data_IF_972053295270
#
_entry.id   IF_972053295270
#
_cell.length_a   1.000
_cell.length_b   1.000
_cell.length_c   1.000
_cell.angle_alpha   90.00
_cell.angle_beta   90.00
_cell.angle_gamma   90.00
#
_symmetry.space_group_name_H-M   'P 1'
#
loop_
_entity.id
_entity.type
_entity.pdbx_description
1 polymer ?
#
# COMPACT_ATOMS: atom_id res chain seq x y z
N UNK A 1 -15.28 -5.10 9.33
CA UNK A 1 -14.97 -3.57 8.59
C UNK A 1 -13.95 -4.18 7.53
N UNK A 2 -14.45 -3.35 6.25
CA UNK A 2 -12.90 -3.26 5.11
C UNK A 2 -12.57 -1.83 5.43
N UNK A 3 -10.76 -2.58 5.53
CA UNK A 3 -9.89 -1.50 6.29
C UNK A 3 -8.64 -1.36 4.72
N UNK A 4 -8.62 0.15 4.33
CA UNK A 4 -7.60 -0.01 3.38
C UNK A 4 -6.24 0.65 4.03
N UNK A 5 -5.17 0.14 3.99
CA UNK A 5 -3.56 0.42 4.46
C UNK A 5 -3.07 0.55 3.41
N UNK A 6 -2.26 1.57 3.78
CA UNK A 6 -2.07 2.37 2.14
C UNK A 6 -0.56 3.00 2.60
N UNK A 7 0.31 2.22 1.90
CA UNK A 7 1.68 2.39 2.54
C UNK A 7 2.41 2.46 1.25
N UNK A 8 4.38 3.46 1.13
CA UNK A 8 4.76 3.96 0.16
C UNK A 8 5.97 3.64 1.11
N UNK A 9 6.74 3.90 1.78
CA UNK A 9 7.88 4.64 2.09
C UNK A 9 8.62 3.37 3.15
N UNK A 10 9.83 3.09 2.82
CA UNK A 10 10.58 1.69 3.91
C UNK A 10 9.75 1.60 5.49
N UNK A 11 10.03 2.62 5.92
CA UNK A 11 9.67 2.81 7.66
C UNK A 11 8.27 2.49 7.72
N UNK A 12 7.75 2.56 6.60
CA UNK A 12 6.19 1.97 7.01
C UNK A 12 5.65 0.82 6.86
N UNK A 13 6.94 -0.14 5.98
CA UNK A 13 6.71 -1.34 5.84
C UNK A 13 6.27 -1.93 7.41
N UNK A 14 7.59 -1.41 7.79
CA UNK A 14 8.43 -2.05 9.49
C UNK A 14 6.75 -1.47 10.80
N UNK A 15 6.03 -0.60 10.56
CA UNK A 15 5.19 -0.47 11.61
C UNK A 15 3.85 -1.26 10.97
N UNK A 16 3.52 -1.65 9.37
CA UNK A 16 2.62 -1.99 8.78
C UNK A 16 2.66 -3.70 8.73
N UNK A 17 4.03 -4.04 9.21
CA UNK A 17 3.78 -5.52 9.35
C UNK A 17 2.99 -6.10 10.53
N UNK A 18 3.25 -5.26 12.03
CA UNK A 18 2.73 -5.61 13.22
C UNK A 18 1.37 -5.76 12.79
N UNK A 19 0.82 -4.28 12.58
CA UNK A 19 -0.52 -3.64 12.96
C UNK A 19 -1.41 -4.90 11.57
N UNK A 20 -1.08 -5.48 10.45
CA UNK A 20 -2.08 -5.71 9.06
C UNK A 20 -1.77 -7.40 9.58
N UNK A 21 -0.75 -7.85 10.37
CA UNK A 21 -0.88 -9.25 11.04
C UNK A 21 -2.28 -9.36 12.08
N UNK A 22 -2.64 -8.21 12.97
CA UNK A 22 -3.51 -8.11 13.69
C UNK A 22 -4.99 -7.62 13.01
N UNK A 23 -4.59 -6.78 12.19
CA UNK A 23 -5.98 -6.75 11.60
C UNK A 23 -7.02 -7.57 11.11
N UNK A 24 -6.14 -8.26 9.88
CA UNK A 24 -6.61 -9.21 9.36
C UNK A 24 -7.08 -10.45 9.76
N UNK A 25 -6.91 -10.75 11.15
CA UNK A 25 -7.82 -11.45 11.88
C UNK A 25 -9.06 -11.09 12.51
N UNK A 26 -9.41 -10.07 12.15
CA UNK A 26 -10.76 -9.84 12.83
C UNK A 26 -11.42 -8.61 11.64
N UNK A 27 -10.53 -8.49 10.56
CA UNK A 27 -11.24 -7.11 9.93
C UNK A 27 -10.57 -7.46 8.17
N UNK A 28 -11.17 -7.17 6.90
CA UNK A 28 -10.81 -7.60 5.77
C UNK A 28 -10.10 -6.19 5.17
N UNK A 29 -8.82 -6.52 5.40
CA UNK A 29 -7.59 -5.47 5.14
C UNK A 29 -6.99 -5.02 3.67
N UNK A 30 -7.10 -4.55 2.69
CA UNK A 30 -6.55 -4.34 1.80
C UNK A 30 -5.24 -3.79 1.79
N UNK A 31 -4.44 -4.26 1.36
CA UNK A 31 -2.75 -3.69 1.48
C UNK A 31 -2.56 -2.80 0.50
N UNK A 32 -2.33 -1.50 0.46
CA UNK A 32 -2.38 -0.40 -0.77
C UNK A 32 -0.43 0.09 -1.19
N UNK A 33 0.20 -0.40 -1.78
CA UNK A 33 1.27 0.26 -2.37
C UNK A 33 1.49 1.11 -3.10
N UNK A 34 2.16 2.25 -2.77
CA UNK A 34 2.03 3.30 -3.56
C UNK A 34 2.78 3.30 -4.87
N UNK A 35 4.02 2.58 -4.67
CA UNK A 35 5.46 2.52 -5.71
C UNK A 35 5.72 3.24 -5.73
N UNK A 36 6.01 4.32 -5.55
CA UNK A 36 6.93 5.56 -5.49
C UNK A 36 8.56 5.83 -5.11
N UNK A 37 9.15 4.60 -4.85
CA UNK A 37 10.51 4.03 -4.89
C UNK A 37 10.92 2.95 -5.89
N UNK A 38 11.65 3.32 -6.10
CA UNK A 38 12.14 2.12 -7.66
C UNK A 38 12.87 1.31 -6.81
N UNK A 39 13.08 0.68 -5.87
CA UNK A 39 13.74 -0.49 -5.28
C UNK A 39 13.06 -2.11 -4.90
N UNK A 40 11.85 -2.39 -6.60
CA UNK A 40 11.05 -3.05 -5.87
C UNK A 40 11.95 -4.70 -5.73
N UNK A 41 12.85 -4.77 -6.05
CA UNK A 41 13.30 -5.82 -5.44
C UNK A 41 14.22 -5.62 -4.12
N UNK A 42 14.44 -4.79 -3.40
CA UNK A 42 14.63 -4.26 -2.05
C UNK A 42 13.66 -4.84 -1.05
N UNK A 43 12.62 -4.01 -1.73
CA UNK A 43 11.62 -4.04 -0.94
C UNK A 43 10.56 -5.43 -0.71
N UNK A 44 11.01 -6.59 -1.61
CA UNK A 44 10.42 -7.87 -1.80
C UNK A 44 11.08 -8.73 -0.53
N UNK A 45 12.53 -8.68 -0.38
CA UNK A 45 12.82 -9.02 0.79
C UNK A 45 12.30 -8.28 2.24
N UNK A 46 11.97 -7.46 2.08
CA UNK A 46 11.30 -6.72 3.40
C UNK A 46 10.25 -7.62 3.96
N UNK A 47 9.49 -7.30 2.86
CA UNK A 47 8.14 -8.46 3.10
C UNK A 47 8.24 -9.88 3.72
N UNK A 48 9.28 -10.47 2.39
CA UNK A 48 9.62 -11.61 3.40
C UNK A 48 10.17 -11.81 4.74
N UNK A 49 10.89 -11.27 5.32
CA UNK A 49 11.69 -10.77 5.99
C UNK A 49 10.49 -10.44 7.84
N UNK A 50 9.84 -9.77 6.93
CA UNK A 50 8.38 -8.95 8.03
C UNK A 50 7.60 -10.23 8.24
N UNK A 51 7.28 -10.83 7.06
CA UNK A 51 5.90 -11.60 6.73
C UNK A 51 4.81 -10.44 6.71
N UNK A 52 5.09 -9.94 5.61
CA UNK A 52 3.80 -8.91 5.13
C UNK A 52 3.56 -9.30 4.16
N UNK A 53 1.89 -9.54 4.13
CA UNK A 53 1.60 -10.01 2.65
C UNK A 53 1.82 -9.09 1.64
N UNK A 54 2.13 -9.79 0.26
CA UNK A 54 1.89 -8.71 -0.62
C UNK A 54 1.19 -8.20 -0.59
N UNK A 55 0.96 -6.60 -1.33
CA UNK A 55 0.17 -5.68 -1.45
C UNK A 55 -0.85 -6.07 -2.20
N UNK A 56 -2.09 -6.10 -1.97
CA UNK A 56 -3.51 -6.14 -2.99
C UNK A 56 -3.28 -5.43 -4.13
N UNK A 57 -2.93 -4.25 -3.83
CA UNK A 57 -2.88 -3.38 -5.00
C UNK A 57 -0.99 -2.48 -5.46
N UNK A 58 -0.16 -2.68 -6.04
CA UNK A 58 0.63 -2.09 -6.16
C UNK A 58 0.51 -0.83 -7.75
N UNK A 59 0.19 0.60 -6.96
CA UNK A 59 -0.28 1.27 -8.18
C UNK A 59 0.85 1.72 -8.71
N UNK A 60 2.54 1.58 -8.45
CA UNK A 60 3.64 1.99 -9.72
C UNK A 60 3.75 3.73 -9.55
N UNK A 61 3.76 4.33 -8.65
CA UNK A 61 3.65 6.18 -8.88
C UNK A 61 5.19 6.33 -9.90
N UNK A 62 6.12 5.59 -9.44
CA UNK A 62 7.74 6.08 -9.45
C UNK A 62 8.36 7.35 -8.61
N UNK A 63 9.26 7.62 -8.95
CA UNK A 63 9.82 8.85 -8.55
C UNK A 63 9.58 10.02 -9.90
N UNK A 64 9.29 11.02 -9.42
CA UNK A 64 9.17 12.47 -10.03
C UNK A 64 9.29 13.60 -9.11
N UNK A 65 9.03 15.21 -9.38
CA UNK A 65 9.03 16.22 -9.02
C UNK A 65 7.19 15.77 -7.38
N UNK A 66 8.01 16.45 -6.53
CA UNK A 66 6.74 16.07 -5.22
C UNK A 66 5.45 16.34 -5.25
N UNK A 67 5.29 17.43 -6.30
CA UNK A 67 3.54 17.80 -6.81
C UNK A 67 3.33 16.99 -7.19
N UNK A 68 4.16 16.44 -8.62
CA UNK A 68 3.53 15.12 -9.70
C UNK A 68 3.19 13.94 -8.79
N UNK A 69 4.20 13.31 -7.80
CA UNK A 69 4.16 12.44 -7.27
C UNK A 69 2.93 12.44 -6.49
N UNK A 70 2.79 13.85 -5.97
CA UNK A 70 1.50 13.93 -4.90
C UNK A 70 0.54 13.15 -5.56
N UNK A 71 0.67 13.94 -7.08
CA UNK A 71 -1.07 14.04 -7.51
C UNK A 71 -1.26 12.84 -8.15
N UNK A 72 -0.10 11.91 -8.54
CA UNK A 72 -0.04 10.55 -9.04
C UNK A 72 -1.00 9.77 -8.01
N UNK A 73 -0.20 9.48 -6.32
CA UNK A 73 -0.63 8.81 -5.48
C UNK A 73 -2.27 8.70 -5.40
N UNK A 74 -2.44 10.58 -5.09
CA UNK A 74 -4.01 10.89 -5.09
C UNK A 74 -5.07 10.27 -5.95
N UNK A 75 -4.76 10.42 -7.27
CA UNK A 75 -5.31 9.96 -8.41
C UNK A 75 -5.10 7.86 -8.49
N UNK A 76 -4.31 7.78 -8.58
CA UNK A 76 -3.99 6.11 -8.17
C UNK A 76 -4.50 5.23 -6.61
N UNK A 77 -4.91 5.94 -5.59
CA UNK A 77 -5.10 5.89 -4.76
C UNK A 77 -7.05 5.61 -4.66
N UNK A 78 -7.21 6.70 -4.94
CA UNK A 78 -8.78 6.51 -5.11
C UNK A 78 -9.08 5.69 -6.50
N UNK A 79 -8.67 5.55 -7.15
CA UNK A 79 -8.86 4.10 -8.54
C UNK A 79 -9.03 2.82 -7.60
N UNK A 80 -7.69 2.93 -6.84
CA UNK A 80 -7.80 1.52 -5.82
C UNK A 80 -8.95 1.56 -4.92
N UNK A 81 -9.43 2.06 -4.24
CA UNK A 81 -10.74 2.43 -3.36
C UNK A 81 -11.97 1.95 -4.09
N UNK A 82 -11.96 2.82 -5.23
CA UNK A 82 -13.13 2.78 -5.83
C UNK A 82 -13.33 1.10 -6.04
N UNK A 83 -12.02 0.63 -7.03
CA UNK A 83 -11.99 -1.17 -7.12
C UNK A 83 -12.14 -2.17 -6.09
N UNK A 84 -11.90 -1.32 -5.23
CA UNK A 84 -12.19 -2.23 -3.54
C UNK A 84 -13.78 -2.39 -3.42
N UNK A 85 -14.73 -1.67 -4.09
CA UNK A 85 -15.55 -0.97 -3.70
C UNK A 85 -15.76 -0.38 -2.00
N UNK A 86 -14.73 0.46 -1.61
CA UNK A 86 -15.11 1.21 -0.38
C UNK A 86 -16.27 2.24 -0.68
N UNK A 87 -16.59 2.74 -1.58
CA UNK A 87 -17.61 3.51 -1.78
C UNK A 87 -18.82 2.84 -2.67
N UNK A 88 -19.90 2.59 -2.02
CA UNK A 88 -20.63 2.38 -3.08
C UNK A 88 -21.29 3.84 -3.50
N UNK A 89 -21.58 4.13 -5.06
CA UNK A 89 -21.91 5.36 -5.24
C UNK A 89 -22.95 4.59 -6.18
#
# INVERSE_FOLDING_TARGET
MKIASIIGARPNFIKCAPLSKELRKVHDEVLIHTGQHYDYEMNKILFDELRIPEPDYHLGVGSSTHGEQTGEMLKRTEEALIKTKFKEY
#
